data_IF_940095833087
#
_entry.id   IF_940095833087
#
_cell.length_a   1.000
_cell.length_b   1.000
_cell.length_c   1.000
_cell.angle_alpha   90.00
_cell.angle_beta   90.00
_cell.angle_gamma   90.00
#
_symmetry.space_group_name_H-M   'P 1'
#
loop_
_entity.id
_entity.type
_entity.pdbx_description
1 polymer ?
#
# COMPACT_ATOMS: atom_id res chain seq x y z
N UNK A 1 38.66 43.45 -15.39
CA UNK A 1 36.85 43.45 -15.33
C UNK A 1 36.91 42.32 -16.24
N UNK A 2 37.55 42.25 -17.22
CA UNK A 2 37.34 41.27 -18.54
C UNK A 2 37.42 39.75 -17.82
N UNK A 3 38.48 39.67 -17.21
CA UNK A 3 39.02 38.17 -16.50
C UNK A 3 37.97 37.72 -15.72
N UNK A 4 37.11 38.55 -15.52
CA UNK A 4 35.67 37.79 -14.10
C UNK A 4 34.65 37.35 -14.89
N UNK A 5 34.41 38.19 -16.11
CA UNK A 5 33.26 37.07 -17.53
C UNK A 5 33.54 35.98 -17.38
N UNK A 6 34.82 36.26 -18.34
CA UNK A 6 35.25 34.47 -18.85
C UNK A 6 35.24 33.43 -18.07
N UNK A 7 36.04 33.77 -16.46
CA UNK A 7 35.24 32.72 -15.87
C UNK A 7 34.17 32.48 -14.95
N UNK A 8 33.46 33.63 -15.59
CA UNK A 8 31.54 33.10 -15.05
C UNK A 8 31.04 32.45 -15.87
N UNK A 9 31.77 32.80 -17.38
CA UNK A 9 30.56 32.47 -18.69
C UNK A 9 31.20 30.63 -18.88
N UNK A 10 33.00 30.52 -18.53
CA UNK A 10 33.22 29.14 -18.50
C UNK A 10 32.98 28.07 -17.21
N UNK A 11 32.81 29.08 -15.96
CA UNK A 11 31.74 28.03 -14.96
C UNK A 11 30.50 27.57 -15.28
N UNK A 12 29.41 28.74 -15.75
CA UNK A 12 28.14 28.55 -15.87
C UNK A 12 27.88 27.38 -16.93
N UNK A 13 28.94 27.52 -18.17
CA UNK A 13 29.22 26.55 -19.27
C UNK A 13 29.56 24.81 -18.77
N UNK A 14 30.35 25.08 -17.79
CA UNK A 14 31.01 23.91 -17.35
C UNK A 14 29.42 23.30 -16.07
N UNK A 15 28.98 24.13 -15.53
CA UNK A 15 27.51 24.00 -14.69
C UNK A 15 26.69 23.40 -15.92
N UNK A 16 26.07 23.77 -17.11
CA UNK A 16 25.76 23.65 -17.89
C UNK A 16 25.76 22.06 -18.46
N UNK A 17 27.01 21.45 -18.64
CA UNK A 17 27.63 20.37 -18.70
C UNK A 17 27.81 19.50 -17.97
N UNK A 18 27.35 19.98 -16.77
CA UNK A 18 27.75 18.82 -15.22
C UNK A 18 26.07 17.69 -16.30
N UNK A 19 26.72 16.54 -16.81
CA UNK A 19 25.57 15.43 -16.69
C UNK A 19 24.01 16.06 -16.24
N UNK A 20 22.96 16.19 -16.92
CA UNK A 20 21.83 15.91 -16.33
C UNK A 20 22.11 14.67 -15.82
N UNK A 21 21.89 14.27 -14.23
CA UNK A 21 21.81 12.94 -13.86
C UNK A 21 20.26 12.70 -14.47
N UNK A 22 20.01 11.66 -15.26
CA UNK A 22 18.65 11.07 -16.09
C UNK A 22 18.25 10.00 -14.92
N UNK A 23 18.40 10.25 -14.22
CA UNK A 23 16.75 9.70 -12.93
C UNK A 23 16.33 8.73 -13.98
N UNK A 24 16.04 7.38 -14.13
CA UNK A 24 14.65 6.31 -14.25
C UNK A 24 13.73 6.53 -13.90
N UNK A 25 13.03 5.99 -14.80
CA UNK A 25 11.40 6.74 -13.73
C UNK A 25 11.01 5.55 -12.46
N UNK A 26 11.95 4.59 -12.10
CA UNK A 26 11.67 4.01 -11.15
C UNK A 26 12.47 5.09 -9.92
N UNK A 27 13.93 4.94 -10.44
CA UNK A 27 14.49 6.33 -9.27
C UNK A 27 13.48 7.77 -8.68
N UNK A 28 13.16 8.23 -10.22
CA UNK A 28 12.13 8.97 -9.72
C UNK A 28 10.95 8.55 -9.05
N UNK A 29 10.10 7.22 -9.06
CA UNK A 29 9.03 7.23 -8.39
C UNK A 29 9.67 7.12 -6.91
N UNK A 30 10.89 6.21 -6.75
CA UNK A 30 11.67 6.10 -5.23
C UNK A 30 11.53 7.13 -4.61
N UNK A 31 12.39 8.16 -4.78
CA UNK A 31 12.68 9.34 -4.81
C UNK A 31 11.49 10.47 -4.13
N UNK A 32 10.40 10.23 -5.13
CA UNK A 32 8.98 10.92 -4.76
C UNK A 32 8.25 10.72 -3.80
N UNK A 33 7.87 9.36 -3.88
CA UNK A 33 7.84 8.42 -2.47
C UNK A 33 8.53 8.58 -1.12
N UNK A 34 9.88 8.56 -1.30
CA UNK A 34 10.59 8.51 -0.13
C UNK A 34 10.09 10.45 0.46
N UNK A 35 10.52 11.13 -0.49
CA UNK A 35 10.00 12.63 -0.16
C UNK A 35 8.21 12.75 0.46
N UNK A 36 7.81 12.54 -0.26
CA UNK A 36 6.01 12.80 -0.26
C UNK A 36 5.50 11.63 1.35
N UNK A 37 6.02 10.30 1.45
CA UNK A 37 5.36 9.79 1.84
C UNK A 37 5.15 10.08 4.00
N UNK A 38 6.31 10.39 4.29
CA UNK A 38 6.91 10.63 5.67
C UNK A 38 5.77 11.57 6.28
N UNK A 39 4.80 12.39 5.25
CA UNK A 39 4.58 13.97 5.42
C UNK A 39 2.98 13.65 4.94
N UNK A 40 2.50 12.79 4.47
CA UNK A 40 1.09 12.09 4.31
C UNK A 40 0.22 12.20 5.38
N UNK A 41 -1.11 12.66 5.33
CA UNK A 41 -2.11 12.71 6.18
C UNK A 41 -2.90 11.31 6.06
N UNK A 42 -2.36 10.64 4.86
CA UNK A 42 -3.13 9.30 4.26
C UNK A 42 -2.34 8.53 4.63
N UNK A 43 -3.20 7.55 5.54
CA UNK A 43 -2.20 6.18 6.54
C UNK A 43 -3.10 4.65 5.55
N UNK A 44 -3.92 4.57 5.05
CA UNK A 44 -4.76 3.49 4.23
C UNK A 44 -3.48 3.14 3.24
N UNK A 45 -4.08 2.08 2.52
CA UNK A 45 -3.65 1.25 1.33
C UNK A 45 -3.82 1.89 0.15
N UNK A 46 -4.65 2.53 -0.53
CA UNK A 46 -4.49 3.48 -1.76
C UNK A 46 -4.21 4.79 -2.04
N UNK A 47 -4.34 5.18 -1.00
CA UNK A 47 -3.99 6.80 -1.24
C UNK A 47 -2.87 7.07 -0.11
N UNK A 48 -1.96 6.09 0.71
CA UNK A 48 -2.08 6.33 1.94
C UNK A 48 -0.25 5.54 2.20
N UNK A 49 0.16 5.45 3.47
CA UNK A 49 1.20 5.08 4.00
C UNK A 49 1.45 3.82 4.03
N UNK A 50 0.34 2.70 3.63
CA UNK A 50 1.09 1.50 4.02
C UNK A 50 0.63 1.17 2.54
N UNK A 51 0.05 1.30 1.15
CA UNK A 51 0.43 1.16 -0.34
C UNK A 51 2.13 1.05 -0.10
N UNK A 52 2.40 2.44 0.50
CA UNK A 52 4.28 2.46 0.35
C UNK A 52 4.80 1.91 1.38
N UNK A 53 4.61 1.48 2.26
CA UNK A 53 5.66 0.51 2.90
C UNK A 53 5.36 -0.90 2.42
N UNK A 54 4.27 -1.41 2.03
CA UNK A 54 4.10 -2.63 1.53
C UNK A 54 5.15 -3.00 0.16
N UNK A 55 4.90 -1.42 -1.01
CA UNK A 55 5.94 -1.19 -2.28
C UNK A 55 7.64 -1.50 -2.24
N UNK A 56 7.53 -0.76 -0.76
CA UNK A 56 9.30 -0.34 -0.42
C UNK A 56 10.16 -2.05 0.36
N UNK A 57 8.67 -2.92 0.94
CA UNK A 57 9.32 -4.04 1.48
C UNK A 57 9.51 -5.27 0.35
N UNK A 58 8.71 -4.59 -0.63
CA UNK A 58 9.21 -5.75 -2.68
C UNK A 58 10.28 -5.30 -2.53
N UNK A 59 10.42 -3.75 -2.30
CA UNK A 59 12.21 -3.21 -3.49
C UNK A 59 13.34 -3.61 -2.78
N UNK A 60 13.28 -3.87 -0.78
CA UNK A 60 14.13 -4.20 -0.13
C UNK A 60 14.43 -5.49 -0.89
N UNK A 61 13.15 -6.10 -1.09
CA UNK A 61 13.27 -8.06 -1.09
C UNK A 61 13.86 -8.02 -2.63
N UNK A 62 13.84 -7.18 -3.64
CA UNK A 62 14.33 -7.11 -5.05
C UNK A 62 15.87 -6.31 -4.75
N UNK A 63 16.11 -5.24 -4.61
CA UNK A 63 17.17 -4.55 -4.30
C UNK A 63 18.84 -5.17 -2.99
N UNK A 64 17.51 -5.66 -1.89
CA UNK A 64 18.43 -5.72 -0.53
C UNK A 64 19.10 -4.62 -0.25
N UNK A 65 18.87 -3.51 -0.52
CA UNK A 65 19.56 -1.88 0.12
C UNK A 65 18.60 -1.94 1.47
N UNK A 66 19.36 -2.07 2.13
CA UNK A 66 18.28 -1.95 4.00
C UNK A 66 17.90 -0.72 4.59
N UNK A 67 18.39 0.65 3.38
CA UNK A 67 17.64 1.96 3.55
C UNK A 67 15.93 1.69 3.44
N UNK A 68 15.58 0.90 2.49
CA UNK A 68 14.00 0.59 2.00
C UNK A 68 13.37 -0.37 2.80
N UNK A 69 13.73 -1.26 3.06
CA UNK A 69 13.16 -1.89 4.51
C UNK A 69 13.16 -1.08 5.78
N UNK A 70 14.45 -0.49 6.13
CA UNK A 70 13.98 0.51 7.82
C UNK A 70 12.84 1.73 6.93
N UNK A 71 12.85 2.54 5.81
CA UNK A 71 11.47 2.98 5.68
C UNK A 71 10.34 2.50 5.55
N UNK A 72 9.92 1.33 5.26
CA UNK A 72 8.87 0.99 5.03
C UNK A 72 8.27 0.08 6.22
N UNK A 73 9.45 -0.40 7.08
CA UNK A 73 8.92 -0.08 8.74
C UNK A 73 8.67 1.63 9.47
N UNK A 74 9.56 2.45 9.10
CA UNK A 74 9.01 3.54 9.40
C UNK A 74 7.48 4.04 9.25
N UNK A 75 7.46 3.66 7.91
CA UNK A 75 5.59 4.18 7.34
C UNK A 75 4.73 2.61 7.84
N UNK A 76 5.12 2.21 7.88
CA UNK A 76 4.45 0.97 9.17
C UNK A 76 3.60 1.02 10.29
N UNK A 77 4.82 1.40 11.16
CA UNK A 77 4.87 2.06 12.68
C UNK A 77 4.33 3.42 12.29
N UNK A 78 4.58 4.66 11.68
CA UNK A 78 3.77 5.78 11.76
C UNK A 78 2.24 5.76 11.03
N UNK A 79 1.67 4.75 10.49
CA UNK A 79 0.77 4.29 9.97
C UNK A 79 -0.41 3.81 11.03
N UNK A 80 0.21 3.11 11.63
CA UNK A 80 -0.24 2.28 13.56
C UNK A 80 -0.06 3.68 14.18
N UNK A 81 0.41 3.73 14.33
CA UNK A 81 0.49 5.34 15.97
C UNK A 81 -0.56 6.17 15.15
N UNK A 82 -0.98 6.63 13.71
CA UNK A 82 -2.03 7.32 13.92
C UNK A 82 -3.19 6.82 13.79
N UNK A 83 -3.14 5.84 14.21
CA UNK A 83 -4.79 5.22 14.74
C UNK A 83 -5.44 6.09 15.25
N UNK A 84 -7.00 6.51 15.46
CA UNK A 84 -7.45 7.29 16.33
C UNK A 84 -8.53 6.47 16.44
N UNK A 85 -9.63 6.80 17.68
CA UNK A 85 -10.96 6.84 17.53
C UNK A 85 -12.14 7.43 16.33
N UNK A 86 -12.72 6.16 15.88
CA UNK A 86 -13.66 7.02 14.55
C UNK A 86 -12.67 7.35 13.30
N UNK A 87 -11.31 6.65 13.26
CA UNK A 87 -11.14 6.49 12.28
C UNK A 87 -11.69 6.13 10.86
N UNK A 88 -11.65 6.44 9.46
CA UNK A 88 -12.31 6.32 8.43
C UNK A 88 -12.11 4.09 7.97
N UNK A 89 -13.02 3.82 7.69
CA UNK A 89 -13.48 2.52 7.38
C UNK A 89 -13.39 2.36 6.12
N UNK A 90 -12.30 2.35 5.39
CA UNK A 90 -12.10 2.04 3.90
C UNK A 90 -10.65 1.72 3.83
N UNK A 91 -10.32 0.69 1.99
CA UNK A 91 -9.39 0.73 2.06
C UNK A 91 -8.09 1.57 1.78
N UNK A 92 -9.00 3.08 0.94
CA UNK A 92 -8.71 4.04 0.29
C UNK A 92 -7.38 4.66 1.42
N UNK A 93 -7.91 5.30 2.98
CA UNK A 93 -7.79 6.20 3.88
C UNK A 93 -7.20 5.61 4.85
N UNK A 94 -7.97 4.41 5.44
CA UNK A 94 -8.75 3.87 6.56
C UNK A 94 -8.43 2.43 7.00
N UNK A 95 -9.11 2.40 8.36
CA UNK A 95 -8.63 1.06 9.10
C UNK A 95 -8.67 -0.33 8.18
N UNK A 96 -9.34 -0.80 7.29
CA UNK A 96 -10.01 -1.90 6.81
C UNK A 96 -8.10 -2.04 5.65
N UNK A 97 -7.63 -0.57 4.40
CA UNK A 97 -6.64 -0.58 4.42
C UNK A 97 -5.51 -1.09 4.99
N UNK A 98 -5.73 -0.74 6.21
CA UNK A 98 -4.16 -1.12 7.18
C UNK A 98 -3.53 -2.36 7.70
N UNK A 99 -4.82 -2.78 8.38
CA UNK A 99 -5.34 -4.21 8.96
C UNK A 99 -5.18 -5.38 7.50
N UNK A 100 -5.63 -5.13 6.46
CA UNK A 100 -5.30 -5.60 5.01
C UNK A 100 -3.70 -5.25 4.82
N UNK A 101 -2.94 -4.31 5.44
CA UNK A 101 -1.82 -4.07 4.69
C UNK A 101 -0.98 -5.36 6.11
N UNK A 102 -1.53 -4.85 7.25
CA UNK A 102 -0.35 -5.58 8.18
C UNK A 102 -0.24 -6.85 7.92
N UNK A 103 -1.67 -7.81 7.59
CA UNK A 103 -2.20 -9.12 7.44
C UNK A 103 -1.24 -9.27 5.82
N UNK A 104 -0.88 -8.53 5.19
CA UNK A 104 -0.08 -9.21 3.41
C UNK A 104 1.21 -8.84 4.46
N UNK A 105 1.67 -7.78 5.09
CA UNK A 105 3.06 -7.77 5.30
C UNK A 105 3.56 -9.23 5.31
N UNK A 106 2.32 -9.38 6.72
CA UNK A 106 2.97 -10.68 7.52
C UNK A 106 2.99 -12.24 7.07
N UNK A 107 1.88 -11.91 6.51
CA UNK A 107 1.90 -13.46 5.33
C UNK A 107 2.85 -13.62 4.13
N UNK A 108 3.29 -12.22 3.93
CA UNK A 108 4.55 -12.84 2.78
C UNK A 108 5.57 -12.82 3.69
N UNK A 109 6.32 -12.82 4.66
CA UNK A 109 7.14 -13.02 5.36
C UNK A 109 8.32 -11.68 5.16
N UNK A 110 7.34 -10.07 5.48
CA UNK A 110 8.29 -9.23 5.87
C UNK A 110 8.83 -8.78 6.96
N UNK A 111 7.86 -8.87 7.75
CA UNK A 111 7.73 -8.93 8.83
C UNK A 111 6.96 -9.99 10.05
N UNK A 112 7.73 -9.98 11.38
CA UNK A 112 7.25 -11.47 11.95
C UNK A 112 6.36 -10.20 13.39
N UNK A 113 5.35 -10.59 13.65
CA UNK A 113 4.35 -10.47 14.60
C UNK A 113 2.76 -11.26 14.57
N UNK A 114 2.54 -11.25 15.86
CA UNK A 114 0.85 -11.50 15.72
C UNK A 114 0.00 -10.59 15.16
N UNK A 115 -0.65 -10.39 14.05
CA UNK A 115 -1.62 -10.07 13.57
C UNK A 115 -2.94 -9.80 14.45
N UNK A 116 -3.18 -10.26 15.21
CA UNK A 116 -4.15 -10.77 16.25
C UNK A 116 -4.03 -9.52 17.07
N UNK A 117 -2.88 -9.46 17.56
CA UNK A 117 -2.36 -8.49 18.76
C UNK A 117 -2.41 -7.15 17.88
N UNK A 118 -1.81 -7.02 16.74
CA UNK A 118 -1.70 -5.92 16.02
C UNK A 118 -2.92 -5.14 16.25
N UNK A 119 -3.64 -5.64 15.43
CA UNK A 119 -4.84 -5.36 14.95
C UNK A 119 -6.60 -5.52 15.72
N UNK A 120 -5.96 -5.57 17.19
CA UNK A 120 -7.09 -6.19 18.20
C UNK A 120 -8.02 -4.27 17.62
N UNK A 121 -7.35 -3.13 18.06
CA UNK A 121 -7.99 -2.11 18.29
C UNK A 121 -8.87 -1.77 16.41
N UNK A 122 -8.11 -2.28 15.82
CA UNK A 122 -8.61 -1.90 14.00
C UNK A 122 -10.04 -3.08 13.97
N UNK A 123 -9.76 -4.20 14.93
CA UNK A 123 -10.97 -5.04 14.46
C UNK A 123 -12.44 -4.89 15.45
N UNK A 124 -12.06 -4.26 16.97
CA UNK A 124 -13.14 -3.65 17.52
C UNK A 124 -13.62 -2.12 17.32
N UNK A 125 -12.81 -1.47 16.36
CA UNK A 125 -12.83 -0.13 15.74
C UNK A 125 -14.08 -0.75 14.43
N UNK A 126 -14.12 -1.76 13.82
CA UNK A 126 -14.55 -2.21 12.81
C UNK A 126 -16.18 -2.95 13.59
N UNK A 127 -15.94 -3.57 14.58
CA UNK A 127 -17.23 -3.95 14.70
C UNK A 127 -18.26 -2.77 15.86
N UNK A 128 -17.57 -1.98 15.62
CA UNK A 128 -19.23 -0.79 16.08
C UNK A 128 -19.54 -0.09 15.04
N UNK A 129 -19.30 -1.19 13.75
CA UNK A 129 -20.46 -0.31 12.53
C UNK A 129 -21.37 -1.46 12.37
N UNK A 130 -22.33 -1.20 12.03
CA UNK A 130 -22.80 -1.98 11.65
C UNK A 130 -23.08 -2.61 9.73
N UNK A 131 -22.45 -3.81 9.80
CA UNK A 131 -22.15 -3.80 8.23
C UNK A 131 -23.14 -3.99 7.45
N UNK A 132 -24.44 -4.07 7.55
CA UNK A 132 -25.89 -4.12 6.90
C UNK A 132 -25.72 -2.55 6.52
N UNK A 133 -25.46 -1.16 6.72
CA UNK A 133 -25.55 0.35 6.96
C UNK A 133 -24.54 0.63 6.04
N UNK A 134 -22.88 -0.08 6.01
CA UNK A 134 -21.88 0.42 4.89
C UNK A 134 -22.34 0.28 3.55
N UNK A 135 -21.66 1.37 2.55
CA UNK A 135 -22.00 0.99 1.20
C UNK A 135 -21.65 -0.45 0.64
N UNK A 136 -21.79 -0.35 -0.72
CA UNK A 136 -21.79 -1.54 -1.56
C UNK A 136 -20.23 -1.54 -1.34
N UNK A 137 -19.43 -0.16 -2.11
CA UNK A 137 -17.68 -0.47 -2.25
C UNK A 137 -17.22 -1.15 -0.60
N UNK A 138 -17.79 -0.13 0.55
CA UNK A 138 -17.01 -0.42 1.73
C UNK A 138 -17.33 -1.80 2.01
N UNK A 139 -18.33 -2.21 2.00
CA UNK A 139 -18.74 -3.85 2.18
C UNK A 139 -17.87 -5.10 1.79
N UNK A 140 -17.45 -4.57 0.18
CA UNK A 140 -16.30 -5.06 -0.47
C UNK A 140 -15.29 -4.77 0.06
N UNK A 141 -14.64 -3.86 0.91
CA UNK A 141 -13.32 -4.10 1.39
C UNK A 141 -13.28 -4.66 2.28
N UNK A 142 -14.41 -4.36 3.59
CA UNK A 142 -14.50 -5.43 4.64
C UNK A 142 -13.91 -6.78 4.21
N UNK A 143 -14.84 -7.00 3.37
CA UNK A 143 -15.00 -8.32 3.11
C UNK A 143 -13.56 -9.06 2.66
N UNK A 144 -12.64 -8.10 1.44
CA UNK A 144 -11.19 -8.24 1.59
C UNK A 144 -10.05 -8.64 3.08
N UNK A 145 -10.70 -7.48 3.95
CA UNK A 145 -10.01 -7.16 5.27
C UNK A 145 -10.44 -8.65 6.12
N UNK A 146 -11.70 -9.06 5.78
CA UNK A 146 -12.09 -10.22 6.84
C UNK A 146 -11.09 -11.48 6.36
N UNK A 147 -11.42 -11.89 5.23
CA UNK A 147 -10.51 -12.82 4.13
C UNK A 147 -9.72 -13.13 4.44
N UNK A 148 -8.65 -12.11 4.13
CA UNK A 148 -7.29 -11.98 4.79
C UNK A 148 -7.03 -12.11 6.18
N UNK A 149 -7.83 -11.86 6.74
CA UNK A 149 -7.33 -11.61 8.48
C UNK A 149 -7.64 -12.85 8.90
N UNK A 150 -9.01 -13.62 8.54
CA UNK A 150 -9.46 -14.82 9.42
C UNK A 150 -9.17 -16.04 9.03
N UNK A 151 -8.00 -15.95 8.39
CA UNK A 151 -7.36 -17.33 7.51
C UNK A 151 -6.92 -18.53 8.17
N UNK A 152 -6.65 -17.74 9.96
CA UNK A 152 -5.83 -18.70 10.99
C UNK A 152 -6.52 -18.81 12.28
N UNK A 153 -8.19 -17.96 11.65
CA UNK A 153 -9.33 -18.33 12.92
C UNK A 153 -10.03 -16.91 12.42
N UNK A 154 -11.69 -17.51 13.27
CA UNK A 154 -12.22 -15.94 13.43
C UNK A 154 -11.88 -15.35 14.17
N UNK A 155 -11.62 -14.26 14.05
CA UNK A 155 -11.46 -13.00 14.67
C UNK A 155 -12.92 -11.97 15.33
N UNK A 156 -14.02 -12.14 14.79
CA UNK A 156 -14.83 -11.45 15.01
C UNK A 156 -15.87 -11.79 15.36
N UNK A 157 -16.63 -11.39 16.29
CA UNK A 157 -17.98 -12.48 16.77
C UNK A 157 -18.99 -13.00 15.53
N UNK A 158 -19.68 -13.66 16.50
CA UNK A 158 -20.22 -14.61 15.50
C UNK A 158 -21.42 -14.02 14.52
N UNK A 159 -21.91 -13.26 15.07
CA UNK A 159 -23.28 -12.11 14.75
C UNK A 159 -22.73 -11.26 13.85
N UNK A 160 -21.30 -11.01 14.24
CA UNK A 160 -20.87 -9.41 12.94
C UNK A 160 -20.30 -10.29 11.49
N UNK A 161 -19.90 -12.32 12.21
CA UNK A 161 -19.87 -13.05 11.07
C UNK A 161 -21.20 -13.48 9.72
N UNK A 162 -21.95 -13.72 10.84
CA UNK A 162 -23.60 -13.87 10.18
C UNK A 162 -24.24 -12.90 9.46
N UNK A 163 -23.97 -11.72 9.88
CA UNK A 163 -24.39 -10.32 8.96
C UNK A 163 -23.72 -10.15 7.78
N UNK A 164 -22.20 -10.48 7.66
CA UNK A 164 -21.64 -10.23 6.54
C UNK A 164 -21.82 -11.30 5.36
N UNK A 165 -21.34 -12.40 5.85
CA UNK A 165 -22.10 -13.78 5.31
C UNK A 165 -23.49 -13.92 4.63
N UNK A 166 -24.64 -13.33 5.47
CA UNK A 166 -25.83 -13.10 4.70
C UNK A 166 -26.07 -12.07 3.63
N UNK A 167 -24.92 -10.65 4.01
CA UNK A 167 -24.51 -10.16 2.56
C UNK A 167 -23.91 -10.56 1.39
N UNK A 168 -23.01 -11.21 1.86
CA UNK A 168 -22.25 -11.47 0.95
C UNK A 168 -22.79 -12.75 0.21
N UNK A 169 -23.78 -13.49 0.56
CA UNK A 169 -24.56 -14.40 -0.29
C UNK A 169 -25.09 -13.92 -0.82
N UNK A 170 -26.00 -12.38 -0.79
CA UNK A 170 -27.05 -12.37 -1.04
C UNK A 170 -26.23 -11.10 -2.30
N UNK A 171 -25.28 -10.55 -2.53
CA UNK A 171 -24.67 -10.11 -3.46
C UNK A 171 -24.16 -11.37 -4.71
N UNK A 172 -23.68 -12.11 -4.20
CA UNK A 172 -23.07 -13.35 -5.18
C UNK A 172 -23.96 -14.38 -5.95
N UNK A 173 -25.35 -14.64 -5.26
CA UNK A 173 -26.69 -15.42 -5.04
C UNK A 173 -26.26 -16.93 -4.84
N UNK A 174 -25.41 -17.11 -4.28
CA UNK A 174 -25.07 -18.11 -3.37
C UNK A 174 -24.34 -18.54 -2.27
N UNK A 175 -24.29 -19.23 -1.47
CA UNK A 175 -23.81 -19.85 -0.29
C UNK A 175 -22.62 -19.08 -0.06
N UNK A 176 -22.24 -17.92 1.19
CA UNK A 176 -20.97 -17.45 1.22
C UNK A 176 -20.46 -18.00 2.97
N UNK A 177 -19.49 -18.85 2.97
CA UNK A 177 -19.09 -18.55 4.22
C UNK A 177 -17.27 -18.43 4.29
N UNK A 178 -17.46 -17.43 5.50
CA UNK A 178 -16.23 -16.48 6.15
C UNK A 178 -14.88 -17.51 6.17
N UNK A 179 -15.26 -18.75 6.97
CA UNK A 179 -14.67 -19.59 7.22
C UNK A 179 -13.76 -19.99 5.95
N UNK A 180 -14.54 -20.53 4.94
CA UNK A 180 -14.37 -21.63 3.91
C UNK A 180 -13.50 -21.20 3.28
N UNK A 181 -13.79 -19.47 2.53
CA UNK A 181 -13.13 -18.62 1.65
C UNK A 181 -12.18 -18.02 2.06
N UNK A 182 -11.71 -17.72 3.35
CA UNK A 182 -10.85 -17.58 4.37
C UNK A 182 -9.35 -18.16 3.98
N UNK A 183 -9.78 -19.30 4.32
CA UNK A 183 -8.78 -20.69 3.83
C UNK A 183 -7.80 -20.53 2.48
N UNK A 184 -9.05 -20.16 1.36
CA UNK A 184 -8.76 -19.71 0.13
C UNK A 184 -8.33 -18.68 -0.42
N UNK A 185 -8.51 -17.47 0.75
CA UNK A 185 -7.79 -16.24 0.27
C UNK A 185 -6.57 -16.19 0.15
N UNK A 186 -6.11 -15.59 -0.93
CA UNK A 186 -4.67 -15.26 -1.00
C UNK A 186 -4.90 -13.71 -2.18
N UNK A 187 -3.94 -13.37 -1.18
CA UNK A 187 -3.74 -11.95 -1.10
C UNK A 187 -2.83 -11.78 -2.74
N UNK A 188 -3.64 -10.87 -3.37
CA UNK A 188 -2.95 -10.27 -4.94
C UNK A 188 -3.70 -8.45 -4.49
N UNK A 189 -1.97 -7.61 -4.59
CA UNK A 189 -2.09 -6.66 -3.99
C UNK A 189 -2.04 -5.67 -5.56
N UNK A 190 -1.62 -6.88 -6.66
CA UNK A 190 -1.56 -5.96 -7.91
C UNK A 190 -3.36 -5.90 -8.39
N UNK A 191 -4.34 -6.45 -7.72
CA UNK A 191 -5.69 -6.32 -8.41
C UNK A 191 -5.98 -4.82 -8.13
N UNK A 192 -5.42 -4.14 -6.81
CA UNK A 192 -5.73 -3.03 -6.88
C UNK A 192 -4.91 -1.97 -7.64
N UNK A 193 -4.36 -2.04 -8.34
CA UNK A 193 -2.94 -1.36 -8.69
C UNK A 193 -3.77 -1.02 -10.28
N UNK A 194 -4.31 0.27 -10.33
CA UNK A 194 -4.54 1.08 -11.52
C UNK A 194 -2.92 1.90 -11.87
N UNK A 195 -3.25 1.91 -13.35
CA UNK A 195 -2.03 2.42 -13.96
C UNK A 195 -1.74 3.32 -14.28
N UNK A 196 -0.85 4.51 -13.74
CA UNK A 196 -0.40 5.57 -13.94
C UNK A 196 0.22 6.12 -15.11
N UNK A 197 -0.08 7.71 -15.79
CA UNK A 197 0.88 7.85 -16.68
C UNK A 197 1.64 8.89 -15.95
N UNK A 198 3.10 8.81 -16.10
CA UNK A 198 4.39 9.28 -15.91
C UNK A 198 5.25 9.56 -17.06
N UNK A 199 4.77 9.75 -18.41
CA UNK A 199 5.06 9.99 -19.64
C UNK A 199 6.03 11.29 -19.67
N UNK A 200 5.16 11.93 -18.69
CA UNK A 200 5.18 13.63 -18.43
C UNK A 200 6.07 13.96 -17.33
N UNK A 201 6.78 12.39 -16.72
CA UNK A 201 7.36 12.84 -15.38
C UNK A 201 6.46 12.41 -14.26
N UNK A 202 7.09 12.69 -13.05
CA UNK A 202 6.60 12.35 -11.68
C UNK A 202 5.58 13.59 -11.71
N UNK A 203 4.25 13.93 -11.89
CA UNK A 203 3.68 15.18 -11.46
C UNK A 203 3.27 15.26 -9.70
N UNK A 204 3.28 15.85 -9.08
CA UNK A 204 2.50 15.89 -7.62
C UNK A 204 1.86 15.56 -7.39
N UNK A 205 0.82 15.40 -8.21
CA UNK A 205 -1.19 15.52 -8.25
C UNK A 205 -1.30 13.70 -8.03
N UNK A 206 -0.10 12.82 -8.63
CA UNK A 206 -0.09 11.63 -8.35
C UNK A 206 -0.20 11.09 -6.84
N UNK A 207 -1.57 9.95 -6.92
CA UNK A 207 -1.56 9.69 -5.62
C UNK A 207 0.28 9.10 -5.14
N UNK A 208 -0.23 8.53 -3.58
CA UNK A 208 1.36 8.17 -3.45
C UNK A 208 1.17 6.56 -3.03
N UNK A 209 -0.02 6.31 -2.66
CA UNK A 209 -0.35 5.07 -2.46
C UNK A 209 -0.75 3.64 -3.93
N UNK A 210 -1.17 2.34 -3.65
CA UNK A 210 -1.33 1.51 -4.26
C UNK A 210 -2.57 2.06 -5.63
N UNK A 211 -3.77 2.52 -5.38
CA UNK A 211 -4.78 2.54 -6.39
C UNK A 211 -4.62 4.12 -7.42
N UNK A 212 -3.70 3.86 -8.42
CA UNK A 212 -3.81 4.94 -9.34
C UNK A 212 -2.53 5.90 -8.54
N UNK A 213 -1.66 5.20 -8.05
CA UNK A 213 -0.76 5.88 -7.47
C UNK A 213 0.73 4.93 -7.74
N UNK A 214 1.66 5.91 -7.30
CA UNK A 214 3.36 5.91 -6.95
C UNK A 214 3.68 4.62 -6.85
N UNK A 215 3.18 4.02 -5.82
CA UNK A 215 3.52 2.70 -4.96
C UNK A 215 3.11 1.46 -5.97
N UNK A 216 1.73 1.44 -6.26
CA UNK A 216 0.99 0.16 -7.18
C UNK A 216 2.20 0.97 -8.65
N UNK A 217 2.51 1.99 -9.49
CA UNK A 217 3.61 1.82 -10.24
C UNK A 217 4.63 1.56 -10.18
N UNK A 218 5.42 1.68 -8.94
CA UNK A 218 6.51 0.80 -8.24
C UNK A 218 6.56 -0.65 -8.95
N UNK A 219 5.10 -1.38 -8.19
CA UNK A 219 5.07 -2.82 -7.95
C UNK A 219 4.67 -3.31 -9.14
N UNK A 220 4.10 -2.73 -9.53
CA UNK A 220 3.71 -3.55 -11.24
C UNK A 220 5.54 -3.20 -12.08
N UNK A 221 5.82 -2.61 -12.04
CA UNK A 221 7.54 -2.77 -12.90
C UNK A 221 8.34 -3.62 -12.35
N UNK A 222 8.31 -3.96 -10.99
CA UNK A 222 8.94 -4.81 -10.36
C UNK A 222 8.34 -6.45 -10.30
N UNK A 223 7.13 -6.36 -10.59
CA UNK A 223 6.52 -7.71 -10.73
C UNK A 223 6.48 -8.47 -12.23
N UNK A 224 6.64 -7.29 -13.49
CA UNK A 224 7.02 -7.77 -14.69
C UNK A 224 8.31 -8.13 -14.69
N UNK A 225 9.07 -7.56 -14.13
CA UNK A 225 10.76 -8.12 -14.25
C UNK A 225 10.92 -9.43 -13.63
N UNK A 226 10.35 -10.24 -12.54
CA UNK A 226 10.15 -11.43 -12.17
C UNK A 226 9.79 -12.37 -12.94
N UNK A 227 8.75 -11.79 -13.17
CA UNK A 227 8.02 -12.98 -14.64
C UNK A 227 9.15 -13.04 -15.29
N UNK A 228 9.52 -12.16 -16.22
CA UNK A 228 10.54 -11.77 -17.42
C UNK A 228 12.03 -12.86 -17.16
N UNK A 229 12.19 -13.08 -15.39
CA UNK A 229 13.23 -13.63 -15.28
C UNK A 229 13.08 -15.19 -15.19
N UNK A 230 11.74 -15.62 -14.69
CA UNK A 230 11.45 -17.07 -14.62
C UNK A 230 11.24 -17.84 -16.05
N UNK A 231 11.20 -16.56 -17.38
CA UNK A 231 11.22 -17.28 -18.98
C UNK A 231 12.17 -17.70 -19.65
N UNK A 232 13.87 -17.52 -18.88
CA UNK A 232 15.00 -17.34 -19.24
C UNK A 232 15.72 -18.55 -18.96
#
# INVERSE_FOLDING_TARGET
MAMYKEWWCHYITKCKNMGKIFLTDEQRIVNTLIMRSNNSKFIGLFDGKIGVAIAFFHYYRSTRVQVYQRYAYKLLYSALNSIVRNSDISFATGLLGIGWGVEYIIQNGFAEGDSYEICEEIDEQIMYYDPRRISEIGIYDLLEYILIHCKNGIKFDSQYIDDIEMIASKQKAEQFSVREQSLLYKADILKFASAVDISGGVSHNIPIGINGGLAGELMKNMLLYENHLHLR
#
